data_IF_207814599880
#
_entry.id   IF_207814599880
#
_cell.length_a   1.000
_cell.length_b   1.000
_cell.length_c   1.000
_cell.angle_alpha   90.00
_cell.angle_beta   90.00
_cell.angle_gamma   90.00
#
_symmetry.space_group_name_H-M   'P 1'
#
loop_
_entity.id
_entity.type
_entity.pdbx_description
1 polymer ?
#
# COMPACT_ATOMS: atom_id res chain seq x y z
N UNK A 1 10.33 -16.58 5.45
CA UNK A 1 8.31 -16.54 5.35
C UNK A 1 8.04 -15.88 5.95
N UNK A 2 7.92 -16.36 7.19
CA UNK A 2 7.37 -15.73 8.79
C UNK A 2 7.38 -14.49 8.54
N UNK A 3 8.86 -14.31 9.19
CA UNK A 3 8.84 -12.68 8.95
C UNK A 3 8.75 -12.01 8.22
N UNK A 4 8.29 -12.18 7.04
CA UNK A 4 8.15 -11.16 5.88
C UNK A 4 6.75 -10.92 6.19
N UNK A 5 5.82 -12.69 6.05
CA UNK A 5 4.79 -12.05 6.59
C UNK A 5 3.48 -11.02 6.99
N UNK A 6 4.83 -11.37 8.82
CA UNK A 6 4.88 -10.38 10.02
C UNK A 6 4.90 -8.76 9.63
N UNK A 7 5.75 -8.56 9.03
CA UNK A 7 6.38 -7.33 8.47
C UNK A 7 6.01 -6.80 7.85
N UNK A 8 5.35 -7.40 6.30
CA UNK A 8 4.05 -6.44 5.29
C UNK A 8 3.20 -6.57 5.91
N UNK A 9 2.36 -7.22 6.98
CA UNK A 9 1.24 -7.07 8.06
C UNK A 9 1.50 -5.90 8.96
N UNK A 10 2.14 -6.04 9.17
CA UNK A 10 2.71 -4.73 10.24
C UNK A 10 2.72 -3.62 9.69
N UNK A 11 3.55 -3.46 8.45
CA UNK A 11 3.40 -1.92 7.74
C UNK A 11 1.89 -1.74 6.86
N UNK A 12 1.10 -2.14 7.10
CA UNK A 12 -0.24 -1.98 6.54
C UNK A 12 -1.35 -1.47 7.08
N UNK A 13 -0.48 -1.53 8.62
CA UNK A 13 -1.50 -0.33 9.77
C UNK A 13 -0.68 0.34 9.95
N UNK A 14 0.33 0.91 10.22
CA UNK A 14 1.45 1.88 10.17
C UNK A 14 2.37 2.96 9.43
N UNK A 15 2.28 2.30 7.59
CA UNK A 15 2.92 3.18 6.99
C UNK A 15 2.00 3.74 6.00
N UNK A 16 1.91 5.02 5.45
CA UNK A 16 1.32 5.95 4.71
C UNK A 16 1.47 5.00 2.99
N UNK A 17 0.13 4.84 2.80
CA UNK A 17 -0.22 4.24 1.26
C UNK A 17 1.01 4.66 0.08
N UNK A 18 1.06 5.85 0.47
CA UNK A 18 2.10 6.24 -1.10
C UNK A 18 3.70 5.95 -0.75
N UNK A 19 3.92 6.07 0.12
CA UNK A 19 5.24 5.87 1.37
C UNK A 19 5.13 4.61 1.04
N UNK A 20 4.24 3.45 1.11
CA UNK A 20 4.26 1.80 1.07
C UNK A 20 4.31 1.46 -0.73
N UNK A 21 3.97 2.65 -1.75
CA UNK A 21 4.03 1.85 -3.01
C UNK A 21 5.22 2.75 -3.27
N UNK A 22 5.97 3.75 -3.09
CA UNK A 22 7.72 4.13 -3.55
C UNK A 22 8.63 3.01 -2.70
N UNK A 23 8.53 2.63 -1.50
CA UNK A 23 9.41 1.81 -1.28
C UNK A 23 9.16 0.19 -1.91
N UNK A 24 7.95 -0.18 -2.08
CA UNK A 24 8.10 -1.25 -2.91
C UNK A 24 8.36 -1.28 -4.05
N UNK A 25 8.14 -0.25 -4.59
CA UNK A 25 8.83 -0.18 -6.30
C UNK A 25 10.66 -0.04 -6.34
N UNK A 26 10.65 0.28 -4.99
CA UNK A 26 12.68 0.52 -5.05
C UNK A 26 13.20 -0.99 -4.28
N UNK A 27 12.35 -2.00 -4.00
CA UNK A 27 12.55 -3.54 -3.96
C UNK A 27 13.09 -3.86 -4.60
N UNK A 28 12.73 -4.55 -5.25
CA UNK A 28 13.01 -4.81 -6.65
C UNK A 28 14.62 -5.05 -7.10
N UNK A 29 14.65 -3.30 -7.11
CA UNK A 29 16.10 -2.74 -7.74
C UNK A 29 16.80 -3.01 -6.38
N UNK A 30 16.74 -2.98 -5.21
CA UNK A 30 17.61 -3.01 -4.07
C UNK A 30 17.81 -4.48 -3.69
N UNK A 31 16.97 -5.39 -4.21
CA UNK A 31 17.40 -7.27 -3.85
C UNK A 31 18.32 -7.05 -5.46
N UNK A 32 18.36 -6.55 -6.19
CA UNK A 32 19.21 -7.09 -7.73
C UNK A 32 20.68 -6.48 -7.03
N UNK A 33 20.43 -5.33 -6.59
CA UNK A 33 22.11 -4.81 -6.59
C UNK A 33 22.94 -5.84 -5.11
N UNK A 34 21.96 -6.56 -4.07
CA UNK A 34 22.72 -7.62 -3.21
C UNK A 34 22.88 -8.57 -4.04
N UNK A 35 22.01 -8.52 -5.03
CA UNK A 35 22.36 -10.20 -5.78
C UNK A 35 23.69 -10.07 -6.19
N UNK A 36 23.85 -9.17 -7.35
CA UNK A 36 24.63 -9.04 -7.37
C UNK A 36 26.60 -8.21 -7.38
N UNK A 37 26.36 -8.43 -6.10
CA UNK A 37 27.71 -8.18 -4.48
C UNK A 37 28.00 -6.85 -4.67
N UNK A 38 26.64 -5.85 -5.12
CA UNK A 38 27.15 -4.43 -4.85
C UNK A 38 26.64 -3.90 -3.50
N UNK A 39 27.05 -4.80 -2.27
CA UNK A 39 26.83 -4.30 -1.06
C UNK A 39 27.32 -3.13 -0.68
N UNK A 40 28.47 -2.49 -1.29
CA UNK A 40 29.39 -1.27 -1.12
C UNK A 40 29.18 -0.30 -1.63
N UNK A 41 27.95 -0.44 -2.44
CA UNK A 41 28.13 0.50 -3.83
C UNK A 41 26.87 2.02 -3.39
N UNK A 42 27.25 2.84 -4.02
CA UNK A 42 26.32 4.25 -3.07
C UNK A 42 24.82 4.10 -3.73
N UNK A 43 24.80 3.52 -4.76
CA UNK A 43 23.04 3.62 -4.71
C UNK A 43 22.36 2.87 -4.00
N UNK A 44 22.91 1.38 -3.77
CA UNK A 44 22.54 0.86 -2.55
C UNK A 44 22.57 1.71 -1.20
N UNK A 45 23.73 2.18 -0.68
CA UNK A 45 23.51 2.93 0.06
C UNK A 45 22.32 3.76 0.73
N UNK A 46 22.39 4.53 -0.85
CA UNK A 46 21.15 5.42 -1.05
C UNK A 46 19.73 5.01 -0.48
N UNK A 47 19.52 3.59 -1.18
CA UNK A 47 18.04 3.12 -0.98
C UNK A 47 18.39 2.77 0.25
N UNK A 48 18.99 2.39 0.92
CA UNK A 48 18.69 1.85 2.17
C UNK A 48 18.20 2.54 3.52
N UNK A 49 18.98 4.07 3.41
CA UNK A 49 18.88 4.93 4.31
C UNK A 49 17.01 5.31 3.51
N UNK A 50 16.57 5.32 2.31
CA UNK A 50 15.03 5.59 2.33
C UNK A 50 14.51 4.54 3.32
N UNK A 51 15.23 3.45 2.88
CA UNK A 51 13.92 2.37 3.57
C UNK A 51 14.00 2.40 5.03
N UNK A 52 14.98 2.70 5.36
CA UNK A 52 15.00 2.88 7.11
C UNK A 52 14.44 3.98 7.37
N UNK A 53 14.20 5.10 6.97
CA UNK A 53 13.49 6.53 6.78
C UNK A 53 12.20 6.19 7.25
N UNK A 54 11.78 5.10 6.42
CA UNK A 54 10.19 4.36 5.90
C UNK A 54 9.66 3.39 7.24
N UNK A 55 10.94 2.95 7.74
CA UNK A 55 10.67 2.28 9.04
C UNK A 55 10.48 2.44 10.34
N UNK A 56 10.48 4.06 10.37
CA UNK A 56 10.76 4.40 11.65
C UNK A 56 9.74 4.38 12.43
N UNK A 57 8.25 4.11 11.95
CA UNK A 57 6.87 4.51 12.69
C UNK A 57 6.13 2.76 12.50
N UNK A 58 6.84 1.92 12.39
CA UNK A 58 6.68 0.59 12.12
C UNK A 58 6.82 -0.26 13.19
N UNK A 59 6.22 -0.14 14.04
CA UNK A 59 6.06 -0.88 15.51
C UNK A 59 5.32 -0.92 16.11
N UNK A 60 5.53 -2.61 16.36
CA UNK A 60 3.89 -3.09 16.66
C UNK A 60 3.84 -4.66 16.73
N UNK A 61 2.99 -5.49 17.08
CA UNK A 61 2.42 -6.86 17.38
C UNK A 61 1.90 -7.42 16.57
N UNK A 62 2.35 -8.11 15.55
CA UNK A 62 0.87 -9.08 14.73
C UNK A 62 1.33 -10.91 15.31
N UNK A 63 0.30 -11.37 15.46
CA UNK A 63 -0.49 -12.29 15.48
C UNK A 63 -0.51 -13.37 14.20
N UNK A 64 -0.09 -14.48 14.40
CA UNK A 64 0.47 -15.76 13.04
C UNK A 64 -0.56 -16.62 13.86
N UNK A 65 -0.91 -17.46 12.79
CA UNK A 65 -1.85 -18.53 12.89
C UNK A 65 -0.15 -19.79 12.12
N UNK A 66 0.15 -20.69 12.45
CA UNK A 66 0.84 -21.24 11.32
C UNK A 66 -0.01 -22.90 11.85
N UNK A 67 0.16 -23.41 10.40
CA UNK A 67 -0.60 -24.51 9.95
C UNK A 67 -0.44 -25.51 8.95
N UNK A 68 0.74 -26.29 8.98
CA UNK A 68 1.12 -27.36 8.00
C UNK A 68 1.80 -27.14 7.25
N UNK A 69 3.01 -25.79 7.08
CA UNK A 69 3.57 -25.21 6.30
C UNK A 69 3.02 -24.08 5.58
N UNK A 70 2.01 -23.64 6.32
CA UNK A 70 1.21 -21.90 5.84
C UNK A 70 1.30 -21.61 7.27
N UNK A 71 1.49 -20.00 6.92
CA UNK A 71 1.59 -19.31 8.14
C UNK A 71 0.45 -18.08 7.59
N UNK A 72 -0.31 -17.79 8.35
CA UNK A 72 -1.81 -16.88 8.38
C UNK A 72 -1.40 -15.99 9.51
N UNK A 73 -1.90 -14.50 9.17
CA UNK A 73 -1.90 -13.57 9.56
C UNK A 73 -3.82 -13.13 10.70
N UNK A 74 -3.47 -13.44 11.83
CA UNK A 74 -5.08 -13.84 12.67
C UNK A 74 -5.24 -12.42 13.47
N UNK A 75 -3.81 -11.05 13.30
CA UNK A 75 -4.36 -9.66 14.42
C UNK A 75 -3.28 -9.32 13.74
N UNK A 76 -3.44 -7.88 14.28
CA UNK A 76 -2.12 -6.86 14.31
C UNK A 76 -2.95 -5.89 15.29
N UNK A 77 -1.40 -5.21 15.78
CA UNK A 77 -1.72 -4.40 16.51
C UNK A 77 -0.46 -3.14 16.47
N UNK A 78 -0.71 -2.03 16.98
CA UNK A 78 0.32 -1.07 17.03
C UNK A 78 -0.01 -0.06 17.79
N UNK A 79 0.60 0.96 18.68
CA UNK A 79 0.51 2.09 19.87
C UNK A 79 0.24 3.53 18.74
N UNK A 80 0.64 3.42 17.29
CA UNK A 80 0.72 4.41 16.53
C UNK A 80 0.25 3.40 15.27
N UNK A 81 -1.05 3.56 15.02
CA UNK A 81 -2.04 2.94 13.61
C UNK A 81 -2.25 3.79 13.06
N UNK A 82 -2.23 4.18 11.85
CA UNK A 82 -3.30 4.77 10.65
C UNK A 82 -4.67 4.10 10.74
N UNK A 83 -4.89 3.02 10.86
CA UNK A 83 -6.62 2.80 11.32
C UNK A 83 -7.25 2.86 12.25
N UNK A 84 -8.32 3.59 11.47
CA UNK A 84 -8.93 4.78 12.63
C UNK A 84 -10.61 3.76 12.35
N UNK A 85 -11.31 2.80 13.52
CA UNK A 85 -12.21 2.52 13.36
C UNK A 85 -13.50 3.57 12.91
N UNK A 86 -13.55 4.45 13.51
CA UNK A 86 -14.53 5.75 13.61
C UNK A 86 -14.63 5.74 12.38
N UNK A 87 -13.55 6.17 11.60
CA UNK A 87 -13.79 6.41 9.73
C UNK A 87 -14.49 5.29 9.14
N UNK A 88 -13.89 3.96 9.51
CA UNK A 88 -14.19 3.20 8.88
C UNK A 88 -15.77 2.39 8.96
N UNK A 89 -16.07 2.27 10.08
CA UNK A 89 -17.46 1.90 10.63
C UNK A 89 -18.62 2.14 9.63
N UNK A 90 -19.56 1.50 9.37
CA UNK A 90 -20.63 1.84 8.84
C UNK A 90 -22.04 2.77 9.61
N UNK A 91 -21.98 2.94 10.34
CA UNK A 91 -22.70 3.24 11.69
C UNK A 91 -22.75 4.83 11.00
N UNK A 92 -24.12 5.07 11.31
CA UNK A 92 -24.40 6.98 11.04
C UNK A 92 -24.03 7.63 11.66
N UNK A 93 -23.24 8.82 11.35
CA UNK A 93 -22.62 9.49 12.08
C UNK A 93 -20.85 9.30 12.27
N UNK A 94 -20.74 8.36 11.80
CA UNK A 94 -19.17 7.96 11.73
C UNK A 94 -18.01 8.77 10.90
N UNK A 95 -17.57 10.01 11.67
CA UNK A 95 -16.06 10.65 10.96
C UNK A 95 -15.81 10.65 9.79
N UNK A 96 -16.70 10.05 8.86
CA UNK A 96 -16.56 10.45 6.99
C UNK A 96 -17.97 11.10 6.15
N UNK A 97 -17.45 11.82 5.60
CA UNK A 97 -18.99 12.62 4.78
C UNK A 97 -18.87 11.71 3.33
N UNK A 98 -19.88 10.81 3.65
CA UNK A 98 -19.99 10.42 2.25
C UNK A 98 -20.11 11.12 0.86
N UNK A 99 -20.67 12.05 1.28
CA UNK A 99 -21.27 12.89 0.02
C UNK A 99 -19.75 13.36 -1.05
N UNK A 100 -18.83 13.46 -0.08
CA UNK A 100 -17.22 13.32 -0.80
C UNK A 100 -17.33 13.06 -2.10
N UNK A 101 -17.34 11.83 -1.95
CA UNK A 101 -17.27 10.19 -2.62
C UNK A 101 -17.47 10.74 -4.18
N UNK A 102 -18.78 10.98 -4.21
CA UNK A 102 -19.06 10.99 -5.53
C UNK A 102 -17.97 12.48 -6.72
N UNK A 103 -17.81 13.61 -5.56
CA UNK A 103 -16.50 14.51 -6.15
C UNK A 103 -15.39 13.80 -6.54
N UNK A 104 -14.70 13.11 -5.60
CA UNK A 104 -13.54 12.34 -5.46
C UNK A 104 -13.74 11.05 -7.23
N UNK A 105 -14.78 10.65 -7.25
CA UNK A 105 -14.77 9.50 -7.93
C UNK A 105 -15.09 9.89 -9.58
N UNK A 106 -16.48 11.39 -9.47
CA UNK A 106 -15.78 11.90 -11.11
C UNK A 106 -14.78 12.74 -11.23
N UNK A 107 -13.72 12.89 -10.41
CA UNK A 107 -12.30 13.97 -10.75
C UNK A 107 -11.67 12.70 -11.21
N UNK A 108 -11.45 11.32 -10.90
CA UNK A 108 -10.84 10.64 -10.78
C UNK A 108 -10.96 9.83 -12.19
N UNK A 109 -12.52 9.48 -12.05
CA UNK A 109 -13.13 9.47 -14.02
C UNK A 109 -12.45 9.92 -15.10
N UNK A 110 -12.45 11.43 -14.62
CA UNK A 110 -12.38 12.20 -16.06
C UNK A 110 -11.74 11.88 -16.76
N UNK A 111 -10.07 11.50 -16.33
CA UNK A 111 -9.41 11.21 -17.49
C UNK A 111 -9.75 9.82 -18.07
N UNK A 112 -10.51 8.93 -17.71
CA UNK A 112 -10.69 8.03 -18.46
C UNK A 112 -12.09 7.88 -19.33
N UNK A 113 -12.73 8.98 -18.91
CA UNK A 113 -13.66 9.39 -19.37
C UNK A 113 -13.30 10.10 -20.90
N UNK A 114 -12.55 10.89 -20.89
CA UNK A 114 -11.44 11.56 -21.90
C UNK A 114 -11.02 10.74 -23.02
N UNK A 115 -10.55 10.09 -22.26
CA UNK A 115 -9.78 8.73 -23.06
C UNK A 115 -10.48 7.43 -24.05
N UNK A 116 -11.85 7.43 -23.19
CA UNK A 116 -12.82 6.68 -23.65
C UNK A 116 -13.50 7.74 -25.09
N UNK A 117 -13.72 8.85 -25.17
CA UNK A 117 -14.34 9.76 -25.77
C UNK A 117 -13.35 9.69 -27.01
N UNK A 118 -12.51 9.93 -26.96
CA UNK A 118 -11.38 9.99 -28.17
C UNK A 118 -10.98 8.74 -28.65
N UNK A 119 -10.95 7.65 -27.90
CA UNK A 119 -10.02 6.70 -28.59
C UNK A 119 -10.90 5.35 -28.80
N UNK A 120 -12.29 5.35 -28.09
CA UNK A 120 -13.32 4.33 -28.52
C UNK A 120 -13.75 4.10 -29.93
N UNK A 121 -13.80 2.96 -30.29
CA UNK A 121 -14.53 3.11 -32.23
C UNK A 121 -16.02 3.51 -31.75
N UNK A 122 -16.41 4.80 -32.20
CA UNK A 122 -17.78 5.06 -32.71
C UNK A 122 -18.69 3.61 -32.76
N UNK A 123 -19.22 3.18 -32.26
CA UNK A 123 -20.28 2.33 -32.25
C UNK A 123 -21.43 3.02 -33.18
N UNK A 124 -20.92 2.96 -34.43
CA UNK A 124 -21.84 3.03 -35.74
C UNK A 124 -23.31 3.07 -34.92
N UNK A 125 -24.04 4.14 -34.48
CA UNK A 125 -25.56 4.04 -34.13
C UNK A 125 -26.33 3.61 -35.70
N UNK A 126 -26.02 1.98 -35.82
CA UNK A 126 -27.04 1.46 -36.75
C UNK A 126 -28.49 1.83 -36.30
N UNK A 127 -29.15 2.54 -37.13
CA UNK A 127 -30.63 2.67 -37.36
C UNK A 127 -31.63 3.10 -36.09
#
# INVERSE_FOLDING_TARGET
TILHIAHRALESITMDREVMFLRDSLIPSYAKMIYNGFWYSPERALVQKTIDESQKTVNGTVRLKLYKGNCTVVGRKANKSLYDQNVVTFEEGAGYRQNDADGFIRLNALRLKMYSKTYSPRSDKKK
#
